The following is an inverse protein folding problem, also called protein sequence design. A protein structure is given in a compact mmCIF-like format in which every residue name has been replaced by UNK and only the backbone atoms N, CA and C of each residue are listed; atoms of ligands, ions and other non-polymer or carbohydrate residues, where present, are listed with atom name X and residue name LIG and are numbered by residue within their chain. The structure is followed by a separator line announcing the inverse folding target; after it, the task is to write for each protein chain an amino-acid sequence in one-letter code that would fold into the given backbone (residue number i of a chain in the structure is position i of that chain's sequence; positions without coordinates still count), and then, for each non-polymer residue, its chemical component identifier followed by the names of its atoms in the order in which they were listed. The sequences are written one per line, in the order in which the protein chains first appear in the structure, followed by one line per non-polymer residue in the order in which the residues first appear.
data_IF_388046306566
#
_entry.id   IF_388046306566
#
_cell.length_a   1.000
_cell.length_b   1.000
_cell.length_c   1.000
_cell.angle_alpha   90.00
_cell.angle_beta   90.00
_cell.angle_gamma   90.00
#
_symmetry.space_group_name_H-M   'P 1'
#
loop_
_entity.id
_entity.type
_entity.pdbx_description
1 polymer ?
#
# COMPACT_ATOMS: atom_id res chain seq x y z
N UNK A 1 -12.75 3.13 -6.60
CA UNK A 1 -13.29 4.63 -6.74
C UNK A 1 -12.55 5.10 -8.42
N UNK A 2 -13.56 5.57 -9.27
CA UNK A 2 -13.30 6.22 -10.62
C UNK A 2 -12.79 7.81 -10.14
N UNK A 3 -12.26 7.94 -9.57
CA UNK A 3 -11.74 9.39 -9.38
C UNK A 3 -9.95 9.09 -9.51
N UNK A 4 -9.04 9.99 -10.47
CA UNK A 4 -8.18 9.73 -10.60
C UNK A 4 -7.26 10.37 -9.57
N UNK A 5 -6.22 9.77 -8.80
CA UNK A 5 -5.25 10.43 -7.25
C UNK A 5 -3.97 9.42 -8.03
N UNK A 6 -3.16 10.96 -8.27
CA UNK A 6 -2.26 10.71 -8.43
C UNK A 6 -1.14 10.51 -7.14
N UNK A 7 -0.41 9.04 -7.23
CA UNK A 7 0.43 9.17 -6.03
C UNK A 7 1.49 9.56 -6.48
N UNK A 8 2.27 9.65 -5.21
CA UNK A 8 3.85 9.75 -5.44
C UNK A 8 4.89 9.38 -4.15
N UNK A 9 6.09 9.49 -4.29
CA UNK A 9 6.80 9.05 -3.80
C UNK A 9 6.88 7.17 -3.57
N UNK A 10 6.44 6.84 -4.79
CA UNK A 10 6.27 5.30 -4.87
C UNK A 10 7.27 4.18 -5.02
N UNK A 11 7.38 3.38 -3.60
CA UNK A 11 8.13 2.74 -3.14
C UNK A 11 7.92 1.28 -3.49
N UNK A 12 8.68 0.51 -4.36
CA UNK A 12 8.14 -0.90 -4.43
C UNK A 12 9.24 -2.01 -4.18
N UNK A 13 8.94 -2.53 -3.09
CA UNK A 13 10.17 -3.49 -2.88
C UNK A 13 9.66 -4.76 -2.60
N UNK A 14 10.62 -6.01 -3.32
CA UNK A 14 10.46 -7.41 -2.52
C UNK A 14 11.30 -7.96 -2.10
N UNK A 15 11.09 -8.93 -1.17
CA UNK A 15 12.82 -10.12 -0.87
C UNK A 15 12.02 -11.18 -0.64
N UNK A 16 12.95 -12.49 -0.39
CA UNK A 16 13.01 -13.60 -0.57
C UNK A 16 13.45 -13.85 0.73
N UNK A 17 12.73 -14.74 1.17
CA UNK A 17 12.99 -15.50 2.43
C UNK A 17 14.51 -16.98 2.64
N UNK A 18 15.64 -16.82 2.93
CA UNK A 18 16.48 -17.22 3.05
C UNK A 18 16.83 -17.82 3.85
N UNK A 19 16.90 -19.62 4.61
CA UNK A 19 17.29 -19.78 5.78
C UNK A 19 18.90 -20.11 5.40
N UNK A 20 19.43 -19.76 6.48
CA UNK A 20 21.34 -20.23 6.93
C UNK A 20 21.57 -21.22 7.95
N UNK A 21 22.15 -22.11 6.87
CA UNK A 21 22.12 -23.69 7.99
C UNK A 21 23.60 -23.51 8.18
N UNK A 22 24.09 -23.38 8.90
CA UNK A 22 25.47 -23.83 9.99
C UNK A 22 26.45 -24.86 9.67
N UNK A 23 27.07 -25.37 9.56
CA UNK A 23 27.96 -26.83 9.38
C UNK A 23 28.97 -26.91 9.90
N UNK A 24 29.26 -28.30 10.52
CA UNK A 24 30.27 -28.04 11.40
C UNK A 24 32.12 -27.86 10.69
N UNK A 25 32.73 -27.47 10.55
CA UNK A 25 34.32 -27.69 9.85
C UNK A 25 33.55 -26.88 8.08
N UNK A 26 32.25 -26.26 8.04
CA UNK A 26 32.58 -25.84 6.52
C UNK A 26 31.75 -24.27 6.75
N UNK A 27 31.44 -24.21 5.37
CA UNK A 27 30.44 -22.69 5.18
C UNK A 27 29.40 -23.45 5.42
N UNK A 28 28.50 -21.66 5.65
CA UNK A 28 26.96 -21.75 5.97
C UNK A 28 26.75 -22.06 5.04
N UNK A 29 25.39 -22.74 4.64
CA UNK A 29 24.71 -22.91 3.37
C UNK A 29 23.46 -22.05 3.37
N UNK A 30 23.24 -21.38 2.60
CA UNK A 30 22.01 -20.38 2.09
C UNK A 30 21.05 -21.26 1.68
N UNK A 31 19.96 -21.61 1.62
CA UNK A 31 18.84 -22.19 1.14
C UNK A 31 17.58 -21.45 0.93
N UNK A 32 17.10 -21.06 0.12
CA UNK A 32 15.62 -20.21 -0.60
C UNK A 32 14.49 -21.42 -0.11
N UNK A 33 13.79 -20.03 1.11
CA UNK A 33 12.82 -20.98 1.73
C UNK A 33 11.53 -20.25 1.34
N UNK A 34 11.47 -19.22 0.23
CA UNK A 34 10.04 -18.43 -0.41
C UNK A 34 10.58 -17.20 -0.62
N UNK A 35 9.34 -16.69 -0.81
CA UNK A 35 9.16 -15.58 -1.43
C UNK A 35 8.28 -14.62 -0.17
N UNK A 36 8.81 -13.56 0.28
CA UNK A 36 7.84 -12.55 0.85
C UNK A 36 6.89 -11.82 0.55
N UNK A 37 6.24 -11.47 0.93
CA UNK A 37 5.53 -10.80 0.30
C UNK A 37 6.07 -9.49 -0.18
N UNK A 38 5.81 -8.58 -1.75
CA UNK A 38 5.65 -7.88 -2.38
C UNK A 38 5.29 -6.55 -0.78
N UNK A 39 5.78 -5.44 -1.01
CA UNK A 39 5.27 -4.26 -0.32
C UNK A 39 5.68 -2.81 -1.26
N UNK A 40 4.01 -2.30 -0.97
CA UNK A 40 4.51 -0.96 -1.78
C UNK A 40 4.37 0.08 -0.65
N UNK A 41 4.94 1.42 -0.95
CA UNK A 41 4.43 2.64 -0.22
C UNK A 41 4.32 4.19 -1.01
N UNK A 42 3.42 4.69 -0.87
CA UNK A 42 3.11 5.97 -1.43
C UNK A 42 2.29 6.68 -0.77
N UNK A 43 2.17 8.09 -1.23
CA UNK A 43 1.77 9.04 -0.63
C UNK A 43 0.53 9.08 -1.66
N UNK A 44 -0.22 9.83 -1.38
CA UNK A 44 -1.60 10.60 -2.04
C UNK A 44 -2.23 11.45 -1.39
N UNK A 45 -2.62 12.41 -2.16
CA UNK A 45 -3.01 14.09 -1.95
C UNK A 45 -4.91 13.57 -1.84
N UNK A 46 -5.58 13.37 -1.09
CA UNK A 46 -7.05 13.88 -1.11
C UNK A 46 -7.07 15.12 -1.38
N UNK A 47 -8.12 15.88 -2.14
CA UNK A 47 -8.32 17.18 -2.07
C UNK A 47 -9.85 17.22 -3.18
N UNK A 48 -10.69 18.09 -2.13
CA UNK A 48 -11.76 18.54 -2.64
C UNK A 48 -11.99 18.73 -4.52
N UNK A 49 -10.93 19.96 -4.57
CA UNK A 49 -11.04 20.54 -6.16
C UNK A 49 -10.38 19.38 -7.12
N UNK A 50 -10.22 18.44 -6.51
CA UNK A 50 -9.98 17.27 -7.37
C UNK A 50 -11.37 15.98 -7.34
N UNK A 51 -12.41 16.29 -6.88
CA UNK A 51 -13.68 15.94 -7.24
C UNK A 51 -13.99 14.89 -6.26
N UNK A 52 -13.04 14.72 -4.83
CA UNK A 52 -13.06 13.94 -3.89
C UNK A 52 -13.84 15.00 -2.72
N UNK A 53 -14.15 13.82 -2.01
CA UNK A 53 -14.48 14.53 -0.41
C UNK A 53 -13.05 13.85 0.06
N UNK A 54 -12.51 14.44 0.89
CA UNK A 54 -11.01 14.13 1.63
C UNK A 54 -11.36 13.08 2.75
N UNK A 55 -12.64 13.32 3.60
CA UNK A 55 -13.21 12.53 4.19
C UNK A 55 -13.67 11.20 4.17
N UNK A 56 -14.43 11.21 3.08
CA UNK A 56 -15.62 10.07 2.81
C UNK A 56 -14.14 9.25 1.90
N UNK A 57 -13.01 9.61 1.03
CA UNK A 57 -11.90 8.74 0.53
C UNK A 57 -11.30 8.20 1.91
N UNK A 58 -10.65 8.80 2.78
CA UNK A 58 -10.21 8.24 4.10
C UNK A 58 -11.03 7.61 4.43
N UNK A 59 -12.17 7.45 4.77
CA UNK A 59 -13.26 6.48 5.16
C UNK A 59 -13.44 5.04 4.41
N UNK A 60 -13.36 5.28 3.75
CA UNK A 60 -12.95 4.37 2.20
C UNK A 60 -12.03 3.44 2.52
N UNK A 61 -10.79 4.12 2.67
CA UNK A 61 -9.88 3.38 2.19
C UNK A 61 -9.28 3.18 3.90
N UNK A 62 -9.66 3.57 5.29
CA UNK A 62 -9.89 3.10 6.54
C UNK A 62 -10.75 1.41 6.41
N UNK A 63 -11.92 1.43 5.65
CA UNK A 63 -12.64 0.55 5.77
C UNK A 63 -11.82 -1.17 5.02
N UNK A 64 -11.47 -0.46 4.11
CA UNK A 64 -10.77 -1.23 3.24
C UNK A 64 -9.56 -2.18 4.13
N UNK A 65 -8.77 -1.04 4.75
CA UNK A 65 -8.09 -1.48 5.56
C UNK A 65 -8.03 -2.50 6.68
N UNK A 66 -9.25 -2.11 7.34
CA UNK A 66 -9.70 -3.11 8.71
C UNK A 66 -10.48 -4.03 8.28
N UNK A 67 -11.22 -4.15 6.86
CA UNK A 67 -11.91 -5.91 6.24
C UNK A 67 -10.59 -6.08 5.77
N UNK A 68 -9.47 -5.70 5.60
CA UNK A 68 -8.66 -6.36 5.09
C UNK A 68 -8.67 -7.01 3.08
N UNK A 69 -9.51 -5.63 2.59
CA UNK A 69 -9.87 -6.35 1.26
C UNK A 69 -8.96 -6.32 0.31
N UNK A 70 -8.82 -7.09 -0.27
CA UNK A 70 -8.03 -7.66 -2.12
C UNK A 70 -7.91 -6.47 -2.66
N UNK A 71 -7.53 -6.12 -3.25
CA UNK A 71 -7.41 -4.68 -3.96
C UNK A 71 -6.70 -4.99 -5.05
N UNK A 72 -6.97 -4.49 -6.70
CA UNK A 72 -5.89 -4.06 -7.49
C UNK A 72 -5.43 -2.73 -7.46
N UNK A 73 -4.10 -2.53 -7.34
CA UNK A 73 -3.36 -1.36 -7.88
C UNK A 73 -3.38 -0.91 -8.98
N UNK A 74 -3.59 -0.13 -9.49
CA UNK A 74 -3.72 0.19 -11.11
C UNK A 74 -3.17 1.91 -11.13
N UNK A 75 -1.81 2.08 -11.47
CA UNK A 75 -1.27 3.74 -11.43
C UNK A 75 -1.33 3.38 -13.45
N UNK A 76 -2.04 4.83 -13.83
CA UNK A 76 -2.80 5.21 -14.72
C UNK A 76 -3.04 3.92 -15.57
N UNK A 77 -2.64 3.56 -16.34
CA UNK A 77 -3.27 2.16 -17.58
C UNK A 77 -2.55 0.94 -16.78
N UNK A 78 -1.74 0.91 -16.15
CA UNK A 78 -0.89 -0.50 -15.94
C UNK A 78 -1.48 -0.89 -14.29
N UNK A 79 -1.71 -2.44 -13.71
CA UNK A 79 -1.76 -2.70 -12.79
C UNK A 79 0.07 -3.39 -12.48
N UNK A 80 0.16 -3.22 -11.28
CA UNK A 80 1.13 -3.34 -10.64
C UNK A 80 1.15 -4.30 -9.39
N UNK A 81 2.24 -5.69 -9.77
CA UNK A 81 2.19 -7.03 -9.35
C UNK A 81 1.52 -7.79 -9.55
N UNK A 82 1.75 -9.20 -9.53
CA UNK A 82 1.05 -10.33 -9.88
C UNK A 82 -0.36 -10.52 -9.28
N UNK A 83 -0.20 -9.91 -7.79
CA UNK A 83 -1.43 -10.58 -6.68
C UNK A 83 -1.95 -9.26 -6.63
N UNK A 84 -3.16 -9.14 -6.13
CA UNK A 84 -3.72 -8.15 -5.27
C UNK A 84 -2.67 -7.88 -4.33
N UNK A 85 -3.52 -6.36 -3.67
CA UNK A 85 -2.73 -6.25 -2.46
C UNK A 85 -4.36 -5.68 -1.31
N UNK A 86 -3.35 -5.51 0.36
CA UNK A 86 -4.14 -5.39 1.03
C UNK A 86 -3.49 -3.77 1.42
N UNK A 87 -4.15 -3.09 2.18
CA UNK A 87 -3.62 -1.66 2.80
C UNK A 87 -3.51 -2.52 4.64
N UNK A 88 -1.94 -2.25 4.71
CA UNK A 88 -1.31 -2.39 5.64
C UNK A 88 -1.52 -1.66 6.83
N UNK A 89 -1.02 -0.79 6.31
CA UNK A 89 -1.55 0.54 7.26
C UNK A 89 -1.44 1.96 6.11
N UNK A 90 -2.68 2.95 6.73
CA UNK A 90 -2.63 4.21 6.81
C UNK A 90 -1.98 5.01 7.78
N UNK A 91 -1.41 6.43 7.19
CA UNK A 91 -0.84 7.06 7.96
C UNK A 91 -1.12 8.94 7.50
N UNK A 92 -1.83 9.79 8.24
CA UNK A 92 -2.48 10.98 7.71
C UNK A 92 -1.05 11.58 8.29
N UNK A 93 -0.66 12.16 6.87
CA UNK A 93 0.90 13.43 7.16
C UNK A 93 0.37 15.17 6.77
N UNK A 94 -0.60 15.39 6.78
CA UNK A 94 -1.17 16.17 6.97
C UNK A 94 -2.34 16.05 6.52
N UNK A 95 -3.49 17.65 7.23
CA UNK A 95 -4.48 18.03 7.09
C UNK A 95 -4.69 19.49 7.21
N UNK A 96 -5.31 19.64 6.03
CA UNK A 96 -5.72 21.00 6.04
C UNK A 96 -7.08 21.53 5.97
N UNK A 97 -7.44 22.88 6.58
CA UNK A 97 -9.07 22.86 7.18
C UNK A 97 -9.02 24.28 6.82
N UNK A 98 -10.45 24.70 6.34
CA UNK A 98 -10.92 25.81 5.98
C UNK A 98 -11.16 26.66 7.14
N UNK A 99 -11.88 27.73 7.13
CA UNK A 99 -11.86 28.50 8.25
C UNK A 99 -13.30 28.39 9.12
N UNK A 100 -14.11 27.06 8.22
CA UNK A 100 -15.05 26.62 8.89
C UNK A 100 -14.84 25.32 9.32
N UNK A 101 -13.67 24.92 9.61
CA UNK A 101 -13.46 23.61 10.15
C UNK A 101 -13.56 22.42 9.13
N UNK A 102 -13.73 22.04 7.75
CA UNK A 102 -13.93 21.28 6.77
C UNK A 102 -12.82 21.43 6.07
N UNK A 103 -12.36 19.99 6.32
CA UNK A 103 -11.40 19.47 5.42
C UNK A 103 -11.14 19.24 4.02
N UNK A 104 -10.18 20.19 3.32
CA UNK A 104 -10.33 20.25 2.14
C UNK A 104 -9.28 19.89 1.10
N UNK A 105 -8.27 19.35 2.19
CA UNK A 105 -6.87 18.73 1.57
C UNK A 105 -6.31 18.00 2.45
N UNK A 106 -6.22 16.28 1.84
CA UNK A 106 -5.64 15.37 3.40
C UNK A 106 -4.34 15.06 2.63
N UNK A 107 -3.44 14.55 2.71
CA UNK A 107 -2.09 13.85 2.44
C UNK A 107 -2.11 12.78 3.18
N UNK A 108 -2.33 11.41 2.43
CA UNK A 108 -1.80 10.59 3.15
C UNK A 108 -0.83 9.80 2.79
N UNK A 109 -0.08 8.72 3.54
CA UNK A 109 0.68 7.65 3.21
C UNK A 109 0.18 6.17 3.23
N UNK A 110 0.48 5.54 2.56
CA UNK A 110 -0.46 4.08 2.29
C UNK A 110 0.65 3.07 2.22
N UNK A 111 0.83 1.95 2.86
CA UNK A 111 1.23 1.16 3.06
C UNK A 111 0.58 -0.47 2.57
N UNK A 112 0.98 -0.73 1.75
CA UNK A 112 0.02 -2.03 1.08
C UNK A 112 1.36 -3.00 0.99
N UNK A 113 0.57 -4.53 1.25
CA UNK A 113 1.23 -5.39 1.46
C UNK A 113 0.26 -6.59 0.57
N UNK A 114 1.26 -7.24 -0.30
CA UNK A 114 0.90 -8.20 -1.36
C UNK A 114 -0.44 -9.13 -0.95
N UNK A 115 -1.03 -9.78 -1.39
CA UNK A 115 -2.01 -10.52 -0.90
C UNK A 115 -1.94 -12.11 -1.73
N UNK A 116 -0.61 -13.17 -0.71
CA UNK A 116 -0.03 -13.99 -1.65
C UNK A 116 -1.26 -15.27 -1.36
N UNK A 117 -2.22 -15.29 -0.89
CA UNK A 117 -3.00 -16.34 -0.63
C UNK A 117 -4.49 -16.13 -1.24
N UNK A 118 -4.29 -15.96 -2.31
CA UNK A 118 -5.52 -15.24 -3.39
C UNK A 118 -5.99 -16.90 -4.46
N UNK A 119 -7.18 -17.37 -4.36
CA UNK A 119 -8.19 -18.04 -5.43
C UNK A 119 -9.29 -17.50 -6.31
N UNK A 120 -8.52 -16.86 -6.61
CA UNK A 120 -8.57 -16.20 -7.57
C UNK A 120 -8.72 -16.78 -9.48
#
# INVERSE_FOLDING_TARGET
SEKTETPDNVVWSGSSRYAVHQRHNTHALTEFTGLEPDKISFDMTLAADLGADPMEELKKLWKYSRDGTALQLLIGEHAYGKYRWVIKDLKIKAQYFDVHGNQYCTRVSVNLLEYLNQDF
#
